data_IF_057356303550
#
_entry.id   IF_057356303550
#
_cell.length_a   1.000
_cell.length_b   1.000
_cell.length_c   1.000
_cell.angle_alpha   90.00
_cell.angle_beta   90.00
_cell.angle_gamma   90.00
#
_symmetry.space_group_name_H-M   'P 1'
#
loop_
_entity.id
_entity.type
_entity.pdbx_description
1 polymer ?
#
# COMPACT_ATOMS: atom_id res chain seq x y z
N UNK A 1 10.45 1.53 8.25
CA UNK A 1 8.78 1.99 8.42
C UNK A 1 7.91 0.51 8.02
N UNK A 2 8.89 -0.10 7.04
CA UNK A 2 8.01 -1.07 6.18
C UNK A 2 8.42 -2.70 7.30
N UNK A 3 9.60 -2.45 8.27
CA UNK A 3 9.94 -3.49 9.16
C UNK A 3 8.87 -4.02 10.18
N UNK A 4 8.15 -2.91 10.15
CA UNK A 4 6.81 -2.67 11.33
C UNK A 4 6.28 -4.04 11.16
N UNK A 5 5.76 -3.91 9.84
CA UNK A 5 5.13 -5.06 9.32
C UNK A 5 4.50 -6.33 9.77
N UNK A 6 3.08 -6.37 9.76
CA UNK A 6 2.54 -7.87 10.31
C UNK A 6 2.53 -9.09 9.58
N UNK A 7 2.36 -9.04 8.32
CA UNK A 7 2.19 -9.61 7.44
C UNK A 7 3.20 -10.55 7.24
N UNK A 8 2.64 -12.20 6.75
CA UNK A 8 3.92 -13.27 6.70
C UNK A 8 4.05 -13.50 5.59
N UNK A 9 3.78 -12.70 4.62
CA UNK A 9 3.93 -12.82 3.09
C UNK A 9 4.80 -11.59 2.69
N UNK A 10 4.39 -10.42 3.07
CA UNK A 10 5.18 -9.05 2.13
C UNK A 10 4.95 -7.76 3.10
N UNK A 11 5.85 -7.23 3.44
CA UNK A 11 5.98 -6.57 3.80
C UNK A 11 6.19 -4.98 3.35
N UNK A 12 4.87 -3.70 3.62
CA UNK A 12 5.20 -2.34 2.79
C UNK A 12 4.96 -1.46 3.92
N UNK A 13 5.58 -0.24 3.61
CA UNK A 13 5.89 0.64 4.30
C UNK A 13 5.46 1.83 3.40
N UNK A 14 4.83 2.79 4.10
CA UNK A 14 4.29 3.96 3.22
C UNK A 14 4.67 5.47 4.02
N UNK A 15 4.84 6.64 3.42
CA UNK A 15 5.04 7.78 3.96
C UNK A 15 4.41 9.21 3.41
N UNK A 16 3.81 9.62 3.93
CA UNK A 16 3.16 10.79 3.11
C UNK A 16 4.02 11.82 3.33
N UNK A 17 4.25 12.48 2.50
CA UNK A 17 5.31 14.10 2.77
C UNK A 17 4.40 15.39 1.99
N UNK A 18 4.64 15.93 2.51
CA UNK A 18 4.12 17.06 2.00
C UNK A 18 4.99 18.60 2.47
N UNK A 19 5.02 19.54 1.53
CA UNK A 19 6.01 20.70 2.06
C UNK A 19 7.16 20.34 2.72
N UNK A 20 7.98 18.94 2.12
CA UNK A 20 9.22 18.79 2.20
C UNK A 20 9.34 18.01 4.05
N UNK A 21 8.08 17.65 4.43
CA UNK A 21 8.08 17.31 5.55
C UNK A 21 6.88 16.07 5.76
N UNK A 22 7.49 15.29 6.30
CA UNK A 22 6.91 13.64 6.77
C UNK A 22 5.45 13.88 7.33
N UNK A 23 4.61 13.99 7.20
CA UNK A 23 3.00 14.01 7.96
C UNK A 23 2.45 12.79 8.18
N UNK A 24 2.48 11.79 7.78
CA UNK A 24 2.26 10.26 8.11
C UNK A 24 3.48 9.19 7.71
N UNK A 25 3.02 8.08 8.31
CA UNK A 25 3.49 6.92 7.79
C UNK A 25 2.41 5.96 8.29
N UNK A 26 2.93 4.49 7.39
CA UNK A 26 2.26 3.22 7.63
C UNK A 26 2.77 2.13 7.37
N UNK A 27 2.74 1.20 7.46
CA UNK A 27 2.74 0.08 7.69
C UNK A 27 1.61 -1.10 7.56
N UNK A 28 1.78 -2.22 6.73
CA UNK A 28 0.51 -3.35 6.56
C UNK A 28 0.46 -4.22 7.95
N UNK A 29 -0.44 -4.33 8.59
CA UNK A 29 -0.86 -4.77 9.59
C UNK A 29 -2.48 -5.19 9.81
N UNK A 30 -2.95 -6.14 10.74
CA UNK A 30 -3.98 -6.39 10.85
C UNK A 30 -4.88 -4.83 12.10
N UNK A 31 -5.99 -4.83 11.57
CA UNK A 31 -7.02 -3.81 12.56
C UNK A 31 -6.41 -3.70 13.60
N UNK A 32 -6.26 -2.32 14.32
CA UNK A 32 -6.08 -2.55 15.98
C UNK A 32 -6.67 -3.29 17.07
N UNK A 33 -6.29 -4.04 18.16
CA UNK A 33 -6.91 -4.74 18.67
C UNK A 33 -7.47 -6.33 17.97
N UNK A 34 -6.87 -6.45 17.09
CA UNK A 34 -7.26 -7.88 16.63
C UNK A 34 -5.68 -8.68 15.94
N UNK A 35 -6.13 -9.66 16.03
CA UNK A 35 -5.30 -11.06 16.27
C UNK A 35 -4.05 -10.33 14.48
N UNK A 36 -3.01 -9.98 14.54
CA UNK A 36 -2.17 -10.30 13.60
C UNK A 36 -2.08 -11.30 12.60
N UNK A 37 -1.39 -11.45 11.21
CA UNK A 37 -1.15 -12.68 10.49
C UNK A 37 -0.28 -13.43 11.43
N UNK A 38 1.42 -12.72 11.64
CA UNK A 38 2.30 -13.84 12.19
C UNK A 38 1.56 -14.04 13.44
N UNK A 39 0.57 -13.45 14.34
CA UNK A 39 0.29 -14.19 15.49
C UNK A 39 -0.50 -15.36 15.33
N UNK A 40 -1.44 -15.77 13.81
CA UNK A 40 -2.56 -17.13 13.68
C UNK A 40 -1.12 -17.86 13.63
N UNK A 41 0.13 -17.32 12.73
CA UNK A 41 0.56 -18.44 12.07
C UNK A 41 0.60 -18.74 10.47
N UNK A 42 -0.69 -18.13 10.04
CA UNK A 42 -1.43 -18.17 8.80
C UNK A 42 -1.76 -17.30 7.42
N UNK A 43 -1.66 -17.35 6.59
CA UNK A 43 -2.78 -16.07 5.62
C UNK A 43 -3.61 -16.48 5.41
N UNK A 44 -4.75 -15.55 6.12
CA UNK A 44 -6.36 -15.98 5.67
C UNK A 44 -6.49 -15.99 4.26
N UNK A 45 -6.26 -15.49 3.31
CA UNK A 45 -6.28 -15.46 2.28
C UNK A 45 -5.82 -16.80 1.52
N UNK A 46 -4.33 -17.22 1.89
CA UNK A 46 -3.65 -18.44 1.39
C UNK A 46 -5.07 -19.70 2.09
N UNK A 47 -5.28 -19.62 3.37
CA UNK A 47 -5.98 -20.33 3.86
C UNK A 47 -7.57 -20.95 2.72
N UNK A 48 -7.90 -19.53 2.39
CA UNK A 48 -9.02 -19.50 1.66
C UNK A 48 -8.98 -20.00 0.13
N UNK A 49 -7.86 -20.32 0.13
CA UNK A 49 -7.93 -20.72 -1.37
C UNK A 49 -7.00 -19.70 -2.55
N UNK A 50 -7.21 -18.22 -2.13
CA UNK A 50 -7.73 -16.79 -3.10
C UNK A 50 -6.19 -16.63 -3.99
N UNK A 51 -6.52 -16.66 -5.32
CA UNK A 51 -5.06 -16.45 -6.24
C UNK A 51 -4.05 -15.31 -5.37
N UNK A 52 -2.97 -15.45 -6.02
CA UNK A 52 -2.32 -14.42 -5.40
C UNK A 52 -2.80 -13.27 -6.56
N UNK A 53 -2.90 -12.07 -6.19
CA UNK A 53 -2.36 -10.45 -6.53
C UNK A 53 -4.18 -10.65 -6.59
N UNK A 54 -4.87 -11.04 -5.83
CA UNK A 54 -6.59 -10.91 -5.99
C UNK A 54 -7.53 -11.31 -4.69
N UNK A 55 -8.53 -10.54 -4.74
CA UNK A 55 -9.24 -10.81 -3.59
C UNK A 55 -8.89 -10.09 -1.95
N UNK A 56 -8.15 -8.95 -2.31
CA UNK A 56 -7.75 -8.15 -1.22
C UNK A 56 -8.78 -7.82 -0.21
N UNK A 57 -9.94 -7.37 -0.50
CA UNK A 57 -10.95 -7.48 0.76
C UNK A 57 -10.59 -8.61 1.45
N UNK A 58 -10.15 -9.85 0.92
CA UNK A 58 -10.37 -11.06 2.45
C UNK A 58 -9.15 -10.82 2.70
N UNK A 59 -8.30 -9.79 2.48
CA UNK A 59 -7.03 -9.69 3.67
C UNK A 59 -6.98 -8.96 4.91
N UNK A 60 -6.77 -10.05 5.95
CA UNK A 60 -6.93 -9.21 6.89
C UNK A 60 -5.97 -8.06 7.54
N UNK A 61 -4.72 -7.98 6.78
CA UNK A 61 -4.31 -6.67 7.16
C UNK A 61 -5.11 -5.73 6.21
N UNK A 62 -4.65 -4.10 7.29
CA UNK A 62 -5.00 -3.36 6.91
C UNK A 62 -3.54 -2.31 5.59
N UNK A 63 -3.64 -2.58 4.44
CA UNK A 63 -2.54 -2.00 3.91
C UNK A 63 -1.92 -0.76 4.08
N UNK A 64 -0.43 -0.42 3.70
CA UNK A 64 0.17 0.45 4.35
C UNK A 64 -0.05 1.84 4.16
N UNK A 65 -0.79 1.66 2.75
CA UNK A 65 -1.03 3.00 2.42
C UNK A 65 -2.43 3.59 3.02
N UNK A 66 -3.24 2.87 2.94
CA UNK A 66 -4.14 3.18 3.92
C UNK A 66 -4.13 3.57 4.82
N UNK A 67 -3.18 2.53 5.93
CA UNK A 67 -2.74 3.10 7.57
C UNK A 67 -2.12 4.72 7.57
N UNK A 68 -1.17 4.84 6.31
CA UNK A 68 -0.31 6.19 6.09
C UNK A 68 -1.77 7.33 6.11
N UNK A 69 -2.47 6.82 5.20
CA UNK A 69 -4.05 8.08 4.93
C UNK A 69 -4.61 8.58 6.14
N UNK A 70 -4.80 7.33 6.80
CA UNK A 70 -5.75 7.24 7.81
C UNK A 70 -5.32 8.12 8.91
N UNK A 71 -4.05 7.89 9.14
CA UNK A 71 -2.79 8.54 9.90
C UNK A 71 -2.56 10.00 9.64
N UNK A 72 -3.16 10.63 8.77
CA UNK A 72 -2.61 12.09 8.49
C UNK A 72 -4.43 12.75 8.19
N UNK A 73 -4.05 14.13 8.37
CA UNK A 73 -5.14 15.04 7.98
C UNK A 73 -5.50 15.27 6.10
N UNK A 74 -6.70 15.93 5.96
CA UNK A 74 -6.78 15.85 4.77
C UNK A 74 -6.07 16.88 4.16
N UNK A 75 -6.20 17.81 5.30
CA UNK A 75 -5.01 18.74 4.65
C UNK A 75 -3.59 18.82 3.94
N UNK A 76 -3.21 17.43 4.79
CA UNK A 76 -2.04 16.95 4.97
C UNK A 76 -1.71 15.90 3.88
N UNK A 77 -2.49 15.43 3.50
CA UNK A 77 -2.74 14.42 2.27
C UNK A 77 -3.14 15.12 0.63
N UNK A 78 -3.65 15.96 0.61
CA UNK A 78 -4.21 16.61 -0.32
C UNK A 78 -2.94 17.40 -1.47
N UNK A 79 -2.48 17.34 -2.28
CA UNK A 79 -1.40 17.28 -2.82
C UNK A 79 -0.36 17.26 -2.77
N UNK A 80 -0.05 15.88 -1.87
CA UNK A 80 1.08 15.47 -1.00
C UNK A 80 1.81 14.08 -2.20
N UNK A 81 2.88 13.83 -1.73
CA UNK A 81 3.39 12.33 -2.39
C UNK A 81 3.64 11.46 -1.13
N UNK A 82 3.33 10.44 -1.90
CA UNK A 82 3.57 9.23 -1.02
C UNK A 82 4.47 8.42 -1.75
N UNK A 83 5.15 7.61 -0.67
CA UNK A 83 6.57 6.95 -0.89
C UNK A 83 6.35 5.36 -0.34
N UNK A 84 6.16 4.92 -1.37
CA UNK A 84 5.70 3.17 -0.81
C UNK A 84 7.27 2.19 -1.28
N UNK A 85 7.20 1.24 -0.61
CA UNK A 85 8.23 0.43 -0.66
C UNK A 85 7.49 -0.87 0.32
N UNK A 86 8.47 -1.84 -0.12
CA UNK A 86 7.68 -3.58 -0.22
C UNK A 86 9.15 -4.39 -0.15
N UNK A 87 8.85 -5.80 0.26
CA UNK A 87 9.92 -6.65 0.68
C UNK A 87 9.47 -7.66 0.61
N UNK A 88 9.58 -8.95 0.07
CA UNK A 88 9.30 -10.40 1.08
C UNK A 88 9.77 -10.48 2.40
N UNK A 89 8.50 -11.01 2.98
CA UNK A 89 8.66 -11.49 4.90
C UNK A 89 9.71 -12.24 4.72
N UNK A 90 9.58 -13.43 4.06
CA UNK A 90 10.98 -14.80 4.50
C UNK A 90 12.50 -14.15 4.03
N UNK A 91 12.64 -13.83 2.90
CA UNK A 91 14.00 -13.41 2.36
C UNK A 91 14.56 -11.97 2.49
N UNK A 92 13.43 -11.44 2.60
CA UNK A 92 13.98 -9.71 2.85
C UNK A 92 14.10 -9.26 1.24
N UNK A 93 13.93 -9.47 0.52
CA UNK A 93 14.25 -9.32 -1.12
C UNK A 93 13.08 -8.30 -1.17
N UNK A 94 13.77 -7.09 -1.70
CA UNK A 94 12.90 -5.88 -1.91
C UNK A 94 12.22 -6.11 -3.25
N UNK A 95 11.03 -5.63 -3.27
CA UNK A 95 10.02 -6.24 -4.31
C UNK A 95 10.30 -5.09 -5.39
N UNK A 96 10.42 -5.26 -6.64
CA UNK A 96 10.46 -4.55 -8.06
C UNK A 96 9.69 -3.45 -8.15
N UNK A 97 8.39 -4.26 -7.82
CA UNK A 97 7.36 -2.83 -8.34
C UNK A 97 6.13 -3.51 -7.32
N UNK A 98 6.48 -2.53 -5.99
CA UNK A 98 5.61 -2.54 -4.73
C UNK A 98 4.22 -1.30 -5.18
N UNK A 99 3.78 -1.60 -6.57
CA UNK A 99 2.36 -0.92 -6.90
C UNK A 99 1.21 -0.95 -5.88
N UNK A 100 0.07 -0.44 -5.58
CA UNK A 100 -0.57 -0.03 -4.64
C UNK A 100 -1.60 -0.80 -5.58
N UNK A 101 -2.67 -1.77 -4.88
CA UNK A 101 -3.94 -2.87 -5.49
C UNK A 101 -5.13 -1.64 -5.91
N UNK A 102 -5.78 -2.23 -6.63
CA UNK A 102 -7.04 -1.30 -6.64
C UNK A 102 -7.97 -0.73 -5.61
N UNK A 103 -7.95 -1.61 -4.34
CA UNK A 103 -8.71 -0.72 -3.38
C UNK A 103 -7.44 0.58 -3.03
N UNK A 104 -6.47 0.34 -2.90
CA UNK A 104 -5.68 1.46 -2.40
C UNK A 104 -5.65 2.61 -3.01
N UNK A 105 -5.57 2.10 -4.53
CA UNK A 105 -5.80 3.34 -5.79
C UNK A 105 -7.13 4.00 -5.15
N UNK A 106 -8.09 4.13 -4.91
CA UNK A 106 -9.25 4.03 -4.80
C UNK A 106 -9.10 5.50 -3.48
N UNK A 107 -8.43 5.16 -2.55
CA UNK A 107 -8.37 5.36 -1.36
C UNK A 107 -7.64 6.89 -1.85
N UNK A 108 -5.81 6.40 -2.37
CA UNK A 108 -5.21 7.41 -2.55
C UNK A 108 -5.93 8.73 -3.70
N UNK A 109 -6.46 8.05 -4.80
CA UNK A 109 -7.12 8.99 -5.26
C UNK A 109 -7.74 9.91 -4.55
N UNK A 110 -8.89 9.95 -3.27
CA UNK A 110 -9.83 10.04 -2.75
C UNK A 110 -9.31 11.02 -1.68
N UNK A 111 -8.31 10.94 -1.29
CA UNK A 111 -7.07 11.63 -0.41
C UNK A 111 -6.80 12.69 -0.90
N UNK A 112 -6.76 12.92 -2.51
CA UNK A 112 -6.12 14.05 -3.02
C UNK A 112 -4.64 14.14 -3.40
N UNK A 113 -3.79 12.79 -3.12
CA UNK A 113 -2.21 12.46 -3.46
C UNK A 113 -2.32 12.75 -5.15
N UNK A 114 -1.06 13.60 -4.77
CA UNK A 114 -0.71 14.07 -5.97
C UNK A 114 0.30 12.47 -7.03
N UNK A 115 1.14 12.14 -5.98
CA UNK A 115 2.44 11.28 -6.97
C UNK A 115 2.49 10.10 -6.24
N UNK A 116 2.78 9.01 -6.30
CA UNK A 116 3.57 7.98 -5.96
C UNK A 116 4.91 7.66 -6.34
N UNK A 117 5.74 7.54 -5.21
CA UNK A 117 7.26 7.36 -5.40
C UNK A 117 7.35 5.93 -5.03
N UNK A 118 7.34 4.94 -6.08
CA UNK A 118 8.35 3.60 -5.66
C UNK A 118 8.77 2.95 -5.56
N UNK A 119 9.79 2.80 -4.84
CA UNK A 119 10.84 2.36 -5.08
C UNK A 119 11.10 0.77 -5.71
N UNK A 120 11.68 0.81 -6.75
CA UNK A 120 11.43 -0.37 -7.70
C UNK A 120 13.35 -0.91 -7.57
N UNK A 121 14.18 -0.53 -6.99
CA UNK A 121 15.53 -1.15 -6.72
C UNK A 121 15.96 -0.61 -5.39
N UNK A 122 17.56 -0.83 -5.14
CA UNK A 122 18.22 -0.38 -4.06
C UNK A 122 18.45 0.70 -4.16
N UNK A 123 18.77 1.37 -5.51
CA UNK A 123 18.84 3.06 -5.70
C UNK A 123 18.10 3.57 -6.58
N UNK A 124 16.95 2.95 -7.19
CA UNK A 124 16.15 3.10 -7.97
C UNK A 124 14.59 3.54 -7.75
N UNK A 125 13.81 4.20 -8.40
CA UNK A 125 12.18 4.46 -7.74
C UNK A 125 11.80 4.69 -9.09
N UNK A 126 10.32 4.51 -9.15
CA UNK A 126 9.50 5.32 -9.99
C UNK A 126 8.49 6.04 -10.08
N UNK A 127 7.89 7.06 -10.69
CA UNK A 127 6.75 8.10 -9.81
C UNK A 127 5.78 7.60 -10.76
N UNK A 128 4.49 7.45 -9.96
CA UNK A 128 3.35 7.34 -10.24
C UNK A 128 2.68 8.65 -10.51
N UNK A 129 1.94 9.19 -11.41
CA UNK A 129 1.14 10.31 -11.30
C UNK A 129 -0.17 10.15 -10.62
N UNK A 130 -0.57 10.14 -9.99
CA UNK A 130 -2.47 9.96 -9.47
C UNK A 130 -2.89 10.37 -10.58
N UNK A 131 -2.84 11.55 -11.09
CA UNK A 131 -4.34 11.79 -12.49
C UNK A 131 -4.05 10.94 -13.48
N UNK A 132 -2.85 9.78 -13.94
CA UNK A 132 -3.08 8.85 -14.88
C UNK A 132 -3.91 7.80 -14.30
N UNK A 133 -3.90 7.60 -13.09
CA UNK A 133 -5.10 6.61 -12.54
C UNK A 133 -6.22 6.92 -12.67
N UNK A 134 -6.86 8.35 -12.51
CA UNK A 134 -8.26 9.17 -12.84
C UNK A 134 -8.46 8.98 -13.88
N UNK A 135 -7.60 9.09 -14.93
CA UNK A 135 -7.99 9.32 -16.66
C UNK A 135 -8.12 7.82 -17.09
N UNK A 136 -7.12 6.85 -16.72
CA UNK A 136 -6.65 5.78 -17.51
C UNK A 136 -8.07 4.38 -17.07
N UNK A 137 -9.07 4.82 -15.65
CA UNK A 137 -10.19 3.97 -15.17
C UNK A 137 -10.24 2.63 -15.88
N UNK A 138 -9.19 2.01 -14.86
CA UNK A 138 -9.09 0.65 -15.71
C UNK A 138 -9.95 -0.42 -14.30
N UNK A 139 -11.02 0.46 -13.56
CA UNK A 139 -11.84 -0.61 -13.29
C UNK A 139 -13.30 -0.09 -14.11
N UNK A 140 -13.50 0.03 -15.41
CA UNK A 140 -14.19 -0.14 -16.31
C UNK A 140 -13.70 -1.56 -16.75
N UNK A 141 -14.86 -1.99 -17.30
CA UNK A 141 -14.79 -3.41 -18.02
C UNK A 141 -14.58 -3.11 -19.83
N UNK A 142 -13.55 -3.17 -20.23
CA UNK A 142 -13.04 -3.09 -21.52
C UNK A 142 -14.48 -3.10 -22.65
N UNK A 143 -14.50 -2.17 -23.53
CA UNK A 143 -15.63 -2.40 -24.22
C UNK A 143 -14.94 -2.94 -25.44
N UNK A 144 -15.31 -4.46 -25.68
CA UNK A 144 -15.14 -5.14 -26.90
C UNK A 144 -16.05 -4.32 -27.96
#
# INVERSE_FOLDING_TARGET
MLERSTCLRRCYGAIIVKNDEIVATGYNGAPRGRRNCMDLGYCTREAMQVPSGERYELCRSVHAEMNAIISAARRDTLGATLYLAGREAKSGELLHDATSCSMCRRVIINAGIDRVVIRSGERDYRVVHVEDWVREDDSLPTKT
#
